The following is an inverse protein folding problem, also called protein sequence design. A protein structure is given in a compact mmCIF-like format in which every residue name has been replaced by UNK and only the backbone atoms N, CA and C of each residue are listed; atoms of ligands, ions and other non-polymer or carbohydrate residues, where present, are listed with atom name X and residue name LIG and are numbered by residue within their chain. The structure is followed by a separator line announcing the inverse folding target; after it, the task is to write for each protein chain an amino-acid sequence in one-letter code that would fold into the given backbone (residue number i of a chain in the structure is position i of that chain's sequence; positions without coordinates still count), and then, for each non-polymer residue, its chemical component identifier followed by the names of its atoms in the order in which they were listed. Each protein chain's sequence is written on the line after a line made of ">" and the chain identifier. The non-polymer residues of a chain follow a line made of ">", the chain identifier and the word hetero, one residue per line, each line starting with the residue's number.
data_IF_329778385669
#
_entry.id   IF_329778385669
#
_cell.length_a   1.000
_cell.length_b   1.000
_cell.length_c   1.000
_cell.angle_alpha   90.00
_cell.angle_beta   90.00
_cell.angle_gamma   90.00
#
_symmetry.space_group_name_H-M   'P 1'
#
loop_
_entity.id
_entity.type
_entity.pdbx_description
1 polymer ?
#
# COMPACT_ATOMS: atom_id res chain seq x y z
N UNK A 1 4.59 15.84 -19.34
CA UNK A 1 6.19 15.46 -18.91
C UNK A 1 5.88 16.66 -17.57
N UNK A 2 5.96 16.48 -16.15
CA UNK A 2 6.37 17.05 -14.81
C UNK A 2 7.74 17.49 -15.39
N UNK A 3 7.82 18.71 -15.52
CA UNK A 3 8.92 20.19 -15.34
C UNK A 3 9.37 19.21 -14.08
N UNK A 4 10.53 19.21 -13.89
CA UNK A 4 11.46 18.80 -12.24
C UNK A 4 12.15 20.13 -11.82
N UNK A 5 11.79 20.71 -10.99
CA UNK A 5 12.27 21.88 -10.23
C UNK A 5 13.61 21.60 -10.48
N UNK A 6 14.89 22.68 -11.05
CA UNK A 6 16.40 22.90 -11.28
C UNK A 6 16.68 22.65 -9.50
N UNK A 7 15.87 23.15 -8.40
CA UNK A 7 17.01 23.23 -7.24
C UNK A 7 16.53 21.95 -6.79
N UNK A 8 15.39 21.06 -6.87
CA UNK A 8 15.48 19.40 -6.92
C UNK A 8 16.64 19.02 -7.19
N UNK A 9 16.42 18.95 -8.62
CA UNK A 9 17.63 18.40 -9.42
C UNK A 9 19.23 18.51 -8.79
N UNK A 10 19.02 19.67 -7.80
CA UNK A 10 20.64 20.04 -7.57
C UNK A 10 20.81 19.36 -6.24
N UNK A 11 19.89 19.54 -5.65
CA UNK A 11 19.65 18.58 -4.17
C UNK A 11 19.83 17.02 -4.26
N UNK A 12 18.77 16.65 -5.00
CA UNK A 12 19.11 14.86 -5.95
C UNK A 12 21.03 14.65 -6.19
N UNK A 13 21.35 15.63 -7.25
CA UNK A 13 22.77 15.04 -7.00
C UNK A 13 24.06 15.31 -6.16
N UNK A 14 23.70 16.09 -5.35
CA UNK A 14 24.24 16.09 -4.27
C UNK A 14 24.40 15.46 -3.14
N UNK A 15 22.87 14.86 -2.88
CA UNK A 15 23.23 13.93 -2.20
C UNK A 15 23.44 12.11 -2.90
N UNK A 16 23.36 12.02 -4.15
CA UNK A 16 24.14 11.49 -5.06
C UNK A 16 25.61 10.87 -5.21
N UNK A 17 25.96 12.23 -5.45
CA UNK A 17 27.60 12.51 -4.85
C UNK A 17 27.90 11.99 -3.70
N UNK A 18 27.35 12.39 -2.75
CA UNK A 18 27.38 11.97 -1.44
C UNK A 18 27.18 10.69 -1.23
N UNK A 19 27.14 10.12 -1.65
CA UNK A 19 27.15 8.56 -1.88
C UNK A 19 26.16 7.65 -1.53
N UNK A 20 25.28 8.33 -1.23
CA UNK A 20 23.39 8.45 -1.16
C UNK A 20 22.67 7.10 -2.09
N UNK A 21 22.35 5.95 -1.59
CA UNK A 21 21.52 5.08 -2.00
C UNK A 21 20.10 5.79 -3.23
N UNK A 22 19.80 5.17 -4.33
CA UNK A 22 18.67 5.72 -5.13
C UNK A 22 17.36 5.68 -4.31
N UNK A 23 17.46 4.88 -2.91
CA UNK A 23 16.09 4.85 -2.40
C UNK A 23 16.08 6.06 -1.34
N UNK A 24 17.61 6.22 -0.42
CA UNK A 24 17.02 7.44 0.27
C UNK A 24 16.70 8.62 -0.37
N UNK A 25 17.46 8.73 -1.59
CA UNK A 25 17.10 9.65 -2.86
C UNK A 25 15.66 9.73 -2.75
N UNK A 26 15.03 8.75 -2.95
CA UNK A 26 13.86 8.66 -3.62
C UNK A 26 12.77 9.33 -2.50
N UNK A 27 12.81 8.83 -1.30
CA UNK A 27 12.21 8.16 0.43
C UNK A 27 12.32 10.45 0.85
N UNK A 28 13.72 10.63 0.16
CA UNK A 28 13.38 12.23 0.53
C UNK A 28 13.08 13.16 -0.27
N UNK A 29 12.49 12.45 -1.35
CA UNK A 29 11.90 13.49 -2.33
C UNK A 29 10.53 13.21 -2.63
N UNK A 30 9.87 11.82 -2.01
CA UNK A 30 8.93 11.68 -2.03
C UNK A 30 8.43 11.05 -3.27
N UNK A 31 8.98 10.13 -3.91
CA UNK A 31 9.17 9.89 -5.34
C UNK A 31 9.33 8.35 -5.32
N UNK A 32 8.88 7.63 -6.28
CA UNK A 32 9.59 6.42 -6.33
C UNK A 32 11.27 5.96 -7.26
N UNK A 33 11.55 4.60 -6.54
CA UNK A 33 13.07 4.60 -7.01
C UNK A 33 13.50 4.66 -8.48
N UNK A 34 12.27 4.35 -9.14
CA UNK A 34 12.56 3.90 -10.85
C UNK A 34 12.17 5.31 -11.72
N UNK A 35 11.42 6.42 -10.57
CA UNK A 35 11.75 7.40 -11.22
C UNK A 35 12.89 8.41 -11.39
N UNK A 36 13.52 8.25 -10.30
CA UNK A 36 15.30 8.59 -9.50
C UNK A 36 15.89 7.86 -10.17
N UNK A 37 15.75 6.25 -10.82
CA UNK A 37 16.64 6.09 -11.56
C UNK A 37 16.54 6.37 -13.20
N UNK A 38 15.55 6.60 -13.53
CA UNK A 38 15.49 7.20 -14.76
C UNK A 38 16.11 8.84 -14.91
N UNK A 39 15.73 9.31 -13.78
CA UNK A 39 16.78 10.82 -13.60
C UNK A 39 17.50 10.92 -13.78
N UNK A 40 18.19 10.26 -13.03
CA UNK A 40 20.02 9.58 -13.07
C UNK A 40 20.47 9.03 -14.64
N UNK A 41 19.85 8.41 -15.02
CA UNK A 41 19.81 7.88 -16.47
C UNK A 41 20.38 9.05 -17.64
N UNK A 42 19.20 10.21 -17.21
CA UNK A 42 18.87 11.09 -18.41
C UNK A 42 19.37 12.16 -18.43
N UNK A 43 20.45 12.56 -17.23
CA UNK A 43 20.95 13.63 -16.95
C UNK A 43 22.30 13.12 -16.25
N UNK A 44 23.37 12.59 -17.10
CA UNK A 44 24.89 12.12 -17.00
C UNK A 44 25.41 13.07 -16.52
N UNK A 45 25.21 14.22 -17.23
CA UNK A 45 26.14 15.68 -16.28
C UNK A 45 26.21 15.53 -15.22
N UNK A 46 24.70 15.87 -14.18
CA UNK A 46 24.44 15.76 -12.96
C UNK A 46 25.09 15.08 -12.07
N UNK A 47 24.61 13.79 -12.67
CA UNK A 47 24.71 12.11 -11.78
C UNK A 47 26.06 11.22 -12.64
N UNK A 48 27.63 11.67 -12.21
CA UNK A 48 28.10 10.81 -13.52
C UNK A 48 28.17 9.79 -13.14
N UNK A 49 28.69 8.55 -13.97
CA UNK A 49 28.68 7.28 -13.41
C UNK A 49 29.80 7.36 -12.50
N UNK A 50 29.97 6.46 -11.90
CA UNK A 50 31.33 6.06 -10.98
C UNK A 50 31.43 7.44 -9.99
N UNK A 51 30.96 8.20 -9.38
CA UNK A 51 30.77 9.57 -8.47
C UNK A 51 30.37 8.62 -6.99
N UNK A 52 29.47 7.34 -7.04
CA UNK A 52 28.96 6.74 -5.77
C UNK A 52 30.54 5.58 -5.53
N UNK A 53 31.10 5.77 -4.38
CA UNK A 53 32.26 4.92 -3.91
C UNK A 53 31.40 3.69 -3.64
N UNK A 54 31.29 2.64 -4.83
CA UNK A 54 30.97 1.31 -4.15
C UNK A 54 30.94 0.75 -3.27
N UNK A 55 29.94 1.03 -2.34
CA UNK A 55 30.19 0.51 -1.08
C UNK A 55 30.53 -0.50 -1.20
N UNK A 56 31.64 -1.47 -0.34
CA UNK A 56 31.98 -3.11 -0.67
C UNK A 56 31.05 -3.80 -0.50
N UNK A 57 30.69 -4.35 -1.61
CA UNK A 57 29.82 -5.50 -1.15
C UNK A 57 29.79 -6.47 0.09
N UNK A 58 28.70 -6.42 0.40
CA UNK A 58 28.84 -7.51 1.82
C UNK A 58 29.39 -8.80 1.46
N UNK A 59 30.28 -9.12 2.58
CA UNK A 59 31.20 -10.30 1.80
C UNK A 59 30.76 -11.08 1.25
N UNK A 60 31.24 -11.75 0.18
CA UNK A 60 30.60 -12.81 -0.26
C UNK A 60 30.10 -13.98 0.96
N UNK A 61 29.40 -14.30 1.21
CA UNK A 61 29.66 -15.21 2.54
C UNK A 61 30.14 -16.39 1.85
N UNK A 62 31.29 -16.65 2.32
CA UNK A 62 32.46 -17.95 1.88
C UNK A 62 30.92 -19.07 1.81
N UNK A 63 30.96 -19.73 0.33
CA UNK A 63 30.57 -21.19 0.12
C UNK A 63 30.81 -21.79 1.12
N UNK A 64 29.50 -22.38 1.85
CA UNK A 64 29.74 -22.80 3.25
C UNK A 64 30.76 -24.35 2.91
N UNK A 65 31.97 -24.43 3.84
CA UNK A 65 32.53 -25.87 3.73
C UNK A 65 31.61 -26.59 3.85
N UNK A 66 30.81 -26.62 4.65
CA UNK A 66 30.07 -27.84 5.30
C UNK A 66 28.91 -28.64 4.54
N UNK A 67 29.50 -28.55 2.69
CA UNK A 67 29.35 -29.54 1.95
C UNK A 67 30.36 -30.80 1.42
N UNK A 68 31.64 -30.83 2.30
CA UNK A 68 33.22 -31.74 2.23
C UNK A 68 32.64 -32.86 3.17
N UNK A 69 32.26 -33.45 4.29
CA UNK A 69 32.74 -33.71 5.56
C UNK A 69 31.81 -35.16 5.74
N UNK A 70 31.11 -35.73 4.74
CA UNK A 70 29.76 -36.68 4.69
C UNK A 70 30.31 -37.85 3.44
N UNK A 71 31.34 -38.12 3.58
CA UNK A 71 31.92 -39.32 2.21
C UNK A 71 32.69 -39.84 3.05
N UNK A 72 33.13 -40.46 4.00
CA UNK A 72 33.76 -41.54 4.35
C UNK A 72 33.12 -42.80 5.30
N UNK A 73 33.11 -43.42 5.26
CA UNK A 73 32.26 -44.74 5.90
C UNK A 73 30.86 -45.11 5.70
N UNK A 74 31.03 -46.61 4.41
CA UNK A 74 30.15 -47.09 4.69
C UNK A 74 30.50 -48.40 3.84
N UNK A 75 31.50 -49.08 2.99
CA UNK A 75 31.05 -50.31 2.74
C UNK A 75 30.31 -52.00 3.47
N UNK A 76 29.29 -51.70 2.61
CA UNK A 76 28.29 -53.51 2.97
C UNK A 76 27.41 -53.43 2.20
N UNK A 77 27.18 -54.52 1.51
CA UNK A 77 26.57 -55.52 0.45
C UNK A 77 25.15 -55.56 1.42
N UNK A 78 23.94 -55.33 1.00
CA UNK A 78 22.88 -56.50 0.23
C UNK A 78 21.86 -55.16 0.19
N UNK A 79 20.80 -55.52 -0.70
CA UNK A 79 20.00 -55.08 -0.90
C UNK A 79 19.38 -54.41 -2.49
N UNK A 80 19.23 -55.01 -3.60
CA UNK A 80 19.05 -54.20 -5.28
C UNK A 80 17.27 -53.80 -4.93
N UNK A 81 17.24 -52.77 -4.96
CA UNK A 81 15.37 -52.39 -4.60
C UNK A 81 16.21 -50.66 -5.00
N UNK A 82 16.27 -50.84 -6.73
CA UNK A 82 16.38 -49.68 -7.80
C UNK A 82 15.84 -48.08 -7.01
N UNK A 83 16.29 -47.33 -6.39
CA UNK A 83 16.45 -45.91 -5.87
C UNK A 83 16.55 -45.33 -7.31
N UNK A 84 15.45 -44.80 -7.71
CA UNK A 84 15.64 -44.07 -9.17
C UNK A 84 16.35 -42.86 -8.62
N UNK A 85 17.13 -42.73 -9.90
CA UNK A 85 17.54 -41.23 -9.29
C UNK A 85 16.71 -39.82 -9.95
N UNK A 86 15.89 -39.58 -8.85
CA UNK A 86 15.03 -38.69 -9.43
C UNK A 86 15.12 -37.33 -9.98
N UNK A 87 14.93 -37.45 -10.81
CA UNK A 87 15.29 -35.81 -11.54
C UNK A 87 14.98 -35.04 -10.87
N UNK A 88 16.06 -33.48 -10.96
CA UNK A 88 16.16 -32.88 -10.15
C UNK A 88 15.40 -32.08 -10.46
N UNK A 89 14.33 -31.49 -9.41
CA UNK A 89 13.44 -30.88 -10.09
C UNK A 89 13.13 -29.82 -11.32
N UNK A 90 12.50 -30.05 -12.43
CA UNK A 90 13.04 -29.47 -13.66
C UNK A 90 12.73 -27.77 -13.07
N UNK A 91 13.76 -26.66 -13.56
CA UNK A 91 13.06 -25.10 -12.88
C UNK A 91 12.18 -24.75 -13.66
N UNK A 92 11.15 -24.93 -13.96
CA UNK A 92 9.66 -24.74 -14.03
C UNK A 92 10.11 -22.73 -14.53
N UNK A 93 10.57 -21.96 -15.64
CA UNK A 93 10.36 -20.72 -16.04
C UNK A 93 8.97 -20.43 -15.36
N UNK A 94 9.40 -19.25 -14.99
CA UNK A 94 7.52 -18.66 -14.03
C UNK A 94 7.42 -17.99 -15.90
N UNK A 95 5.79 -18.87 -15.67
CA UNK A 95 4.85 -18.86 -16.34
C UNK A 95 4.36 -16.91 -16.33
N UNK A 96 4.80 -16.34 -17.19
CA UNK A 96 4.09 -14.64 -17.30
C UNK A 96 2.64 -14.99 -17.27
N UNK A 97 1.99 -13.92 -16.78
CA UNK A 97 0.12 -14.06 -17.02
C UNK A 97 -0.09 -13.78 -18.44
N UNK A 98 -1.04 -14.05 -18.89
CA UNK A 98 -1.62 -13.63 -20.06
C UNK A 98 -2.27 -11.91 -19.96
N UNK A 99 -2.25 -11.15 -21.31
CA UNK A 99 -2.72 -9.81 -21.52
C UNK A 99 -4.43 -10.44 -20.68
N UNK A 100 -5.36 -11.30 -20.91
CA UNK A 100 -6.26 -11.63 -20.40
C UNK A 100 -6.25 -11.77 -18.98
N UNK A 101 -5.16 -12.20 -18.66
CA UNK A 101 -5.04 -12.42 -17.27
C UNK A 101 -4.73 -11.02 -16.26
N UNK A 102 -4.05 -10.01 -16.83
CA UNK A 102 -3.92 -8.73 -16.79
C UNK A 102 -4.79 -8.04 -16.27
N UNK A 103 -5.76 -7.81 -17.63
CA UNK A 103 -7.06 -7.38 -17.82
C UNK A 103 -7.92 -7.69 -16.95
N UNK A 104 -8.50 -8.84 -16.29
CA UNK A 104 -9.01 -9.91 -15.12
C UNK A 104 -8.63 -9.49 -14.12
N UNK A 105 -7.33 -9.09 -14.01
CA UNK A 105 -6.36 -8.71 -12.74
C UNK A 105 -6.55 -6.99 -12.17
N UNK A 106 -6.70 -6.03 -13.23
CA UNK A 106 -6.90 -4.57 -13.30
C UNK A 106 -8.29 -4.55 -13.13
N UNK A 107 -9.51 -5.22 -13.51
CA UNK A 107 -10.61 -5.22 -13.02
C UNK A 107 -10.99 -5.32 -11.83
N UNK A 108 -10.60 -6.31 -11.26
CA UNK A 108 -10.40 -6.84 -10.28
C UNK A 108 -9.94 -5.90 -9.25
N UNK A 109 -8.88 -4.87 -9.59
CA UNK A 109 -8.33 -3.76 -8.57
C UNK A 109 -9.29 -3.10 -9.05
N UNK A 110 -9.94 -2.72 -10.01
CA UNK A 110 -10.71 -1.64 -9.83
C UNK A 110 -12.51 -1.64 -9.15
N UNK A 111 -12.69 -3.19 -9.06
CA UNK A 111 -14.07 -3.21 -8.30
C UNK A 111 -13.72 -3.15 -7.17
N UNK A 112 -12.49 -3.69 -6.48
CA UNK A 112 -11.67 -4.01 -5.37
C UNK A 112 -11.79 -2.36 -4.29
N UNK A 113 -11.31 -1.12 -5.22
CA UNK A 113 -11.40 0.08 -4.76
C UNK A 113 -12.96 0.58 -4.66
N UNK A 114 -13.47 0.56 -5.38
CA UNK A 114 -14.66 0.99 -5.44
C UNK A 114 -15.63 0.35 -4.52
N UNK A 115 -15.36 -1.03 -3.94
CA UNK A 115 -15.99 -1.57 -2.96
C UNK A 115 -15.40 -0.78 -1.42
N UNK A 116 -13.95 -0.68 -1.80
CA UNK A 116 -13.19 -0.04 -0.37
C UNK A 116 -14.03 1.49 -0.46
N UNK A 117 -14.00 1.99 -1.12
CA UNK A 117 -14.67 3.49 -1.32
C UNK A 117 -15.98 3.52 -0.52
N UNK A 118 -17.09 2.73 -1.20
CA UNK A 118 -18.31 2.37 -0.75
C UNK A 118 -18.70 2.30 0.50
N UNK A 119 -17.45 1.25 1.06
CA UNK A 119 -17.36 1.15 2.65
C UNK A 119 -16.75 2.16 3.62
N UNK A 120 -15.80 3.00 2.68
CA UNK A 120 -15.68 4.49 3.54
C UNK A 120 -16.86 5.17 3.72
N UNK A 121 -17.66 5.22 3.24
CA UNK A 121 -18.94 5.95 2.73
C UNK A 121 -20.42 5.39 4.26
N UNK A 122 -20.08 4.12 4.53
CA UNK A 122 -21.11 3.06 5.26
C UNK A 122 -21.09 4.06 6.84
N UNK A 123 -21.85 4.49 6.82
CA UNK A 123 -22.15 5.66 8.26
C UNK A 123 -22.93 4.86 9.46
N UNK A 124 -23.45 3.51 8.90
CA UNK A 124 -24.60 2.84 10.06
C UNK A 124 -23.60 2.53 11.25
N UNK A 125 -22.16 2.56 11.37
CA UNK A 125 -21.23 2.33 12.56
C UNK A 125 -21.33 3.86 13.47
N UNK A 126 -21.91 4.78 12.95
CA UNK A 126 -21.94 6.49 13.52
C UNK A 126 -23.53 5.82 14.19
N UNK A 127 -24.44 5.17 14.11
CA UNK A 127 -25.81 4.94 14.61
C UNK A 127 -25.71 5.01 16.17
N UNK A 128 -26.13 5.40 16.73
CA UNK A 128 -26.46 5.26 18.50
C UNK A 128 -27.53 4.49 18.81
N UNK A 129 -26.83 3.95 19.94
CA UNK A 129 -28.14 2.75 20.26
C UNK A 129 -28.98 3.24 20.68
N UNK A 130 -30.18 2.33 20.66
CA UNK A 130 -31.48 2.88 20.68
C UNK A 130 -32.19 4.37 20.26
N UNK A 131 -31.37 5.02 19.28
CA UNK A 131 -31.82 6.26 18.90
C UNK A 131 -32.76 6.14 17.52
N UNK A 132 -34.11 6.05 17.31
CA UNK A 132 -34.87 6.13 16.07
C UNK A 132 -33.98 7.23 15.23
N UNK A 133 -33.94 6.62 13.72
CA UNK A 133 -34.11 7.39 12.88
C UNK A 133 -35.03 7.96 12.00
N UNK A 134 -34.83 9.51 12.34
CA UNK A 134 -35.88 10.53 11.19
C UNK A 134 -35.66 10.35 9.99
N UNK A 135 -36.86 10.28 8.94
CA UNK A 135 -36.50 10.66 7.47
C UNK A 135 -35.77 12.18 7.64
N UNK A 136 -34.71 12.20 6.50
CA UNK A 136 -34.00 13.34 5.95
C UNK A 136 -35.14 14.50 5.77
N UNK A 137 -36.54 14.90 5.02
CA UNK A 137 -37.38 15.27 5.09
C UNK A 137 -38.07 15.82 6.36
N UNK A 138 -37.84 14.77 7.22
CA UNK A 138 -38.56 15.32 8.65
C UNK A 138 -37.92 15.33 9.24
N UNK A 139 -36.46 16.15 9.33
CA UNK A 139 -35.48 16.43 10.08
C UNK A 139 -35.70 17.91 10.32
N UNK A 140 -36.30 18.34 11.41
CA UNK A 140 -36.64 19.39 12.06
C UNK A 140 -35.52 20.35 12.09
N UNK A 141 -35.29 21.86 12.36
CA UNK A 141 -34.19 22.96 12.07
C UNK A 141 -33.12 22.58 13.37
N UNK A 142 -33.84 21.39 14.70
CA UNK A 142 -32.58 21.62 15.77
C UNK A 142 -32.81 20.12 15.96
N UNK A 143 -32.65 19.65 14.96
CA UNK A 143 -32.02 17.89 14.52
C UNK A 143 -31.13 17.53 13.86
N UNK A 144 -30.55 16.41 14.31
CA UNK A 144 -29.42 15.58 13.81
C UNK A 144 -29.38 15.57 12.66
N UNK A 145 -28.50 16.23 11.19
CA UNK A 145 -29.16 15.62 10.41
C UNK A 145 -27.65 14.88 9.48
N UNK A 146 -27.03 13.71 10.54
CA UNK A 146 -26.31 12.52 9.83
C UNK A 146 -27.03 12.02 9.39
N UNK A 147 -26.84 11.35 8.32
CA UNK A 147 -27.50 10.37 7.56
C UNK A 147 -26.39 9.27 8.10
N UNK A 148 -27.20 8.09 8.09
CA UNK A 148 -27.26 6.53 8.75
C UNK A 148 -27.27 5.75 7.54
N UNK A 149 -26.52 5.66 6.52
CA UNK A 149 -26.74 4.41 5.03
C UNK A 149 -25.73 3.73 5.39
N UNK A 150 -26.14 2.63 4.82
CA UNK A 150 -24.86 1.88 4.35
C UNK A 150 -24.46 1.56 2.91
N UNK A 151 -24.22 2.66 2.85
CA UNK A 151 -23.45 3.61 1.28
C UNK A 151 -24.56 4.19 0.42
N UNK A 152 -24.50 3.86 -1.21
CA UNK A 152 -25.41 4.82 -1.40
C UNK A 152 -27.14 5.07 -1.70
N UNK A 153 -27.32 3.41 -1.21
CA UNK A 153 -28.51 3.02 -1.52
C UNK A 153 -29.78 4.11 -1.13
N UNK A 154 -29.59 4.61 -0.17
CA UNK A 154 -30.25 5.59 0.58
C UNK A 154 -30.39 7.15 0.71
N UNK A 155 -29.69 7.94 -0.38
CA UNK A 155 -29.61 9.34 -0.79
C UNK A 155 -30.98 10.15 -0.96
N UNK A 156 -31.63 10.43 -0.45
CA UNK A 156 -32.57 11.02 -0.93
C UNK A 156 -33.72 11.70 0.67
N UNK A 157 -34.52 12.41 0.23
CA UNK A 157 -35.65 12.64 0.84
C UNK A 157 -35.99 11.67 2.14
N UNK A 158 -35.80 10.40 1.87
CA UNK A 158 -36.30 9.12 2.94
C UNK A 158 -35.56 8.55 3.63
N UNK A 159 -33.69 9.10 3.10
CA UNK A 159 -32.68 9.04 4.03
C UNK A 159 -32.68 9.14 5.23
N UNK A 160 -32.23 7.90 5.98
CA UNK A 160 -32.38 7.77 7.58
C UNK A 160 -31.85 8.60 8.31
N UNK A 161 -32.10 10.00 8.93
CA UNK A 161 -30.73 10.64 9.42
C UNK A 161 -31.01 10.39 11.39
N UNK A 162 -30.32 11.03 12.08
CA UNK A 162 -29.66 10.41 13.24
C UNK A 162 -31.23 11.04 14.13
N UNK A 163 -31.62 12.44 13.50
CA UNK A 163 -32.85 12.94 14.43
C UNK A 163 -32.99 13.77 15.83
N UNK A 164 -31.57 13.56 16.42
CA UNK A 164 -31.43 14.04 18.11
C UNK A 164 -31.57 15.52 18.17
N UNK A 165 -32.03 16.22 18.88
CA UNK A 165 -31.47 17.08 19.05
C UNK A 165 -30.28 17.94 19.39
N UNK A 166 -29.68 19.12 18.62
CA UNK A 166 -28.48 19.78 18.54
C UNK A 166 -29.06 21.20 18.91
N UNK A 167 -27.41 21.87 19.12
CA UNK A 167 -27.80 23.09 19.45
C UNK A 167 -28.13 24.43 18.03
N UNK A 168 -28.49 25.51 18.42
CA UNK A 168 -28.38 26.69 17.55
C UNK A 168 -27.96 26.92 16.71
N UNK A 169 -26.62 26.39 16.95
CA UNK A 169 -25.77 26.62 15.43
C UNK A 169 -24.73 25.11 15.49
N UNK A 170 -25.33 23.85 15.34
CA UNK A 170 -25.19 22.86 15.33
C UNK A 170 -26.17 21.35 14.26
N UNK A 171 -25.32 21.63 12.97
CA UNK A 171 -25.78 20.57 12.17
C UNK A 171 -26.21 19.35 13.30
N UNK A 172 -25.25 18.84 14.05
CA UNK A 172 -25.24 17.86 14.63
C UNK A 172 -25.28 17.37 15.86
N UNK A 173 -25.85 16.49 16.74
CA UNK A 173 -25.89 16.24 18.00
C UNK A 173 -24.18 16.31 18.78
N UNK A 174 -23.88 16.77 19.80
CA UNK A 174 -22.65 16.52 21.13
C UNK A 174 -22.04 14.68 20.40
N UNK A 175 -22.95 14.06 20.25
CA UNK A 175 -22.31 12.53 19.91
C UNK A 175 -21.87 12.35 18.61
N UNK A 176 -22.34 12.85 17.46
CA UNK A 176 -21.76 13.24 15.96
C UNK A 176 -20.78 14.14 15.88
N UNK A 177 -21.30 15.10 16.73
CA UNK A 177 -19.95 16.70 16.41
C UNK A 177 -18.79 15.84 17.01
N UNK A 178 -18.94 14.67 17.99
CA UNK A 178 -17.32 14.24 18.58
C UNK A 178 -16.74 13.45 17.17
N UNK A 179 -17.42 12.31 16.85
CA UNK A 179 -16.98 11.93 15.47
C UNK A 179 -16.64 12.63 14.43
N UNK A 180 -17.31 13.74 13.96
CA UNK A 180 -17.19 14.05 12.85
C UNK A 180 -15.84 15.24 12.27
N UNK A 181 -15.25 15.90 14.05
CA UNK A 181 -14.81 16.87 13.80
C UNK A 181 -13.35 16.34 15.28
N UNK A 182 -13.40 14.99 15.00
CA UNK A 182 -12.20 14.29 15.78
C UNK A 182 -11.01 14.57 15.05
N UNK A 183 -10.34 15.72 15.55
CA UNK A 183 -8.42 15.74 15.43
C UNK A 183 -7.86 14.18 15.33
N UNK A 184 -7.70 14.50 13.79
CA UNK A 184 -6.51 12.70 13.71
C UNK A 184 -5.33 13.34 14.65
N UNK A 185 -5.17 12.35 15.32
CA UNK A 185 -3.67 12.43 16.58
C UNK A 185 -3.52 12.61 17.59
N UNK A 186 -4.99 12.85 18.22
CA UNK A 186 -5.45 12.60 19.72
C UNK A 186 -5.46 11.16 20.06
N UNK A 187 -4.70 9.90 20.44
CA UNK A 187 -4.79 9.25 20.91
C UNK A 187 -4.70 9.47 22.10
N UNK A 188 -6.62 9.35 23.06
CA UNK A 188 -6.58 9.01 24.01
C UNK A 188 -6.49 8.40 25.01
#
# INVERSE_FOLDING_TARGET
>A
MTRWNPEALDRMAKMYRGGETLAVIAAAFDVSRGVIAGLVSRNPERFPKGAVPRKPGPPKKPASEKAKAAKAGKTAKNGKAGRGRGKAPTHQQPTYPTAEDEALAAARRIEARRRAAIRAYDTRHMQIAGSKTVPFIDCGEFQCRLIITAGEDALGPDAPCCGRPVAEDSAYCPQHLKLMYRKPGRAT
#
